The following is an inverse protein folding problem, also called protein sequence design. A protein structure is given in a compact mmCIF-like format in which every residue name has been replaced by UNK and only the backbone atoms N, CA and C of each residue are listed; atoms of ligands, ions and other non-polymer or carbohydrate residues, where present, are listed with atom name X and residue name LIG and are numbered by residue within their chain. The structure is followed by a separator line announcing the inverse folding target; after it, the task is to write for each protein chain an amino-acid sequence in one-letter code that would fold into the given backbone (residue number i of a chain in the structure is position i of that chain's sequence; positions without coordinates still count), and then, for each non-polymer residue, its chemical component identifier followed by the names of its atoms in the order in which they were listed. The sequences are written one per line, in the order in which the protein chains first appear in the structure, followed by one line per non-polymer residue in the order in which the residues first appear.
data_IF_585496757417
#
_entry.id   IF_585496757417
#
_cell.length_a   1.000
_cell.length_b   1.000
_cell.length_c   1.000
_cell.angle_alpha   90.00
_cell.angle_beta   90.00
_cell.angle_gamma   90.00
#
_symmetry.space_group_name_H-M   'P 1'
#
loop_
_entity.id
_entity.type
_entity.pdbx_description
1 polymer ?
#
# COMPACT_ATOMS: atom_id res chain seq x y z
N UNK A 1 4.30 2.34 -3.82
CA UNK A 1 4.56 3.30 -3.17
C UNK A 1 4.50 4.72 -3.37
N UNK A 2 4.62 5.53 -2.55
CA UNK A 2 4.41 7.20 -3.05
C UNK A 2 6.05 7.52 -3.50
N UNK A 3 5.94 8.10 -5.05
CA UNK A 3 7.07 8.31 -6.06
C UNK A 3 7.09 9.54 -6.63
N UNK A 4 7.53 10.07 -7.57
CA UNK A 4 7.43 11.28 -8.36
C UNK A 4 7.02 10.83 -9.54
N UNK A 5 5.52 11.69 -9.72
CA UNK A 5 5.12 10.81 -10.94
C UNK A 5 5.12 10.90 -12.07
N UNK A 6 5.36 9.89 -13.36
CA UNK A 6 5.86 10.12 -14.90
C UNK A 6 4.38 10.08 -15.54
N UNK A 7 3.47 9.74 -14.66
CA UNK A 7 2.15 9.63 -16.00
C UNK A 7 0.99 9.97 -14.94
N UNK A 8 -0.02 10.35 -15.59
CA UNK A 8 -0.98 10.93 -15.21
C UNK A 8 -1.94 10.35 -14.57
N UNK A 9 -1.88 8.90 -14.38
CA UNK A 9 -2.90 7.72 -13.63
C UNK A 9 -1.83 8.32 -11.88
N UNK A 10 -0.33 8.02 -11.96
CA UNK A 10 0.59 8.58 -10.59
C UNK A 10 0.31 10.04 -10.06
N UNK A 11 0.17 10.97 -11.14
CA UNK A 11 -0.46 12.51 -10.84
C UNK A 11 -1.87 12.06 -10.16
N UNK A 12 -2.73 11.65 -10.59
CA UNK A 12 -3.89 11.31 -9.64
C UNK A 12 -4.23 10.86 -8.58
N UNK A 13 -3.41 9.32 -8.50
CA UNK A 13 -2.62 8.83 -6.81
C UNK A 13 -2.37 10.53 -5.89
N UNK A 14 -1.49 10.73 -6.52
CA UNK A 14 -0.47 11.63 -5.45
C UNK A 14 -1.58 12.92 -4.88
N UNK A 15 -2.87 13.24 -5.52
CA UNK A 15 -3.81 14.20 -5.49
C UNK A 15 -4.61 14.04 -4.23
N UNK A 16 -4.66 12.31 -4.60
CA UNK A 16 -5.52 11.09 -2.98
C UNK A 16 -4.70 11.39 -2.38
N UNK A 17 -3.03 11.29 -2.54
CA UNK A 17 -2.19 10.95 -1.22
C UNK A 17 -2.12 12.30 -0.24
N UNK A 18 -2.36 13.16 -0.63
CA UNK A 18 -2.43 14.66 -0.07
C UNK A 18 -3.84 14.84 0.39
N UNK A 19 -4.92 14.58 -0.14
CA UNK A 19 -5.92 14.92 0.34
C UNK A 19 -6.36 14.19 1.75
N UNK A 20 -5.81 12.44 1.60
CA UNK A 20 -5.89 11.65 3.04
C UNK A 20 -4.73 11.88 3.66
N UNK A 21 -3.64 12.97 3.57
CA UNK A 21 -2.77 13.09 4.76
C UNK A 21 -3.18 13.99 5.18
N UNK A 22 -4.21 15.25 4.90
CA UNK A 22 -4.79 16.42 5.18
C UNK A 22 -5.70 15.91 6.44
N UNK A 23 -6.59 14.64 6.56
CA UNK A 23 -7.83 14.53 7.15
C UNK A 23 -7.55 13.63 8.05
N UNK A 24 -6.19 12.99 7.92
CA UNK A 24 -5.78 11.62 9.46
C UNK A 24 -5.16 11.97 10.47
N UNK A 25 -5.93 11.76 11.14
CA UNK A 25 -5.23 11.75 12.73
C UNK A 25 -4.13 11.24 12.66
N UNK A 26 -3.23 9.83 12.68
CA UNK A 26 -2.52 8.79 12.78
C UNK A 26 -1.62 9.05 10.84
N UNK A 27 -0.56 9.64 10.86
CA UNK A 27 -0.05 9.17 9.49
C UNK A 27 1.44 8.11 9.75
N UNK A 28 1.56 6.94 9.12
CA UNK A 28 2.54 6.47 9.30
C UNK A 28 3.27 5.57 8.50
N UNK A 29 4.26 6.15 8.06
CA UNK A 29 5.36 6.05 7.12
C UNK A 29 6.02 4.20 7.21
N UNK A 30 5.70 3.63 6.35
CA UNK A 30 6.11 2.45 6.33
C UNK A 30 7.68 2.30 5.41
N UNK A 31 8.74 2.04 6.24
CA UNK A 31 10.21 1.75 5.49
C UNK A 31 10.40 0.50 5.36
N UNK A 32 10.79 0.05 4.18
CA UNK A 32 11.76 -1.62 4.49
C UNK A 32 13.09 -1.02 4.94
N UNK A 33 13.52 -1.70 6.06
CA UNK A 33 14.18 -1.64 7.03
C UNK A 33 15.66 -1.93 6.44
N UNK A 34 15.73 -3.12 5.46
CA UNK A 34 16.64 -3.66 4.86
C UNK A 34 17.42 -2.77 3.68
N UNK A 35 16.52 -2.03 2.70
CA UNK A 35 17.28 -1.07 1.97
C UNK A 35 17.89 0.59 2.42
N UNK A 36 18.99 0.82 1.37
CA UNK A 36 19.05 1.90 1.84
C UNK A 36 18.93 3.15 2.16
N UNK A 37 18.34 3.87 2.72
CA UNK A 37 17.40 5.10 2.34
C UNK A 37 18.17 6.29 1.55
N UNK A 38 17.25 6.08 0.68
CA UNK A 38 17.52 6.52 -1.10
C UNK A 38 16.76 8.43 -1.26
N UNK A 39 16.70 8.40 -2.28
CA UNK A 39 15.88 9.90 -2.60
C UNK A 39 13.80 9.29 -2.94
N UNK A 40 13.52 8.46 -3.06
CA UNK A 40 12.57 8.30 -2.36
C UNK A 40 11.73 8.27 -0.77
N UNK A 41 12.61 7.63 0.09
CA UNK A 41 12.39 8.23 1.45
C UNK A 41 12.11 9.70 1.56
N UNK A 42 13.47 10.32 1.04
CA UNK A 42 13.45 11.61 1.23
C UNK A 42 12.16 12.92 0.68
N UNK A 43 11.59 11.97 -0.59
CA UNK A 43 10.61 12.84 -1.23
C UNK A 43 9.51 12.40 -0.37
N UNK A 44 9.16 11.37 0.40
CA UNK A 44 7.97 11.23 1.37
C UNK A 44 8.08 12.00 2.55
N UNK A 45 9.04 11.95 3.03
CA UNK A 45 9.76 13.20 4.08
C UNK A 45 9.31 14.59 3.40
N UNK A 46 9.72 15.20 2.69
CA UNK A 46 9.17 16.79 2.09
C UNK A 46 7.82 16.37 1.87
N UNK A 47 7.18 15.44 1.47
CA UNK A 47 5.49 15.27 1.27
C UNK A 47 5.29 15.27 2.89
N UNK A 48 5.34 15.08 3.62
CA UNK A 48 5.24 14.43 4.85
C UNK A 48 5.00 16.29 5.66
N UNK A 49 6.47 16.62 5.64
CA UNK A 49 7.01 17.73 5.84
C UNK A 49 5.45 19.15 5.58
N UNK A 50 4.74 18.99 4.45
CA UNK A 50 3.76 20.07 4.16
C UNK A 50 2.84 19.58 4.04
N UNK A 51 2.16 18.58 4.80
CA UNK A 51 1.29 17.92 5.04
C UNK A 51 0.77 17.87 6.53
N UNK A 52 -0.51 18.24 6.94
CA UNK A 52 -0.56 18.66 8.57
C UNK A 52 -0.05 18.09 10.03
N UNK A 53 -0.61 18.44 10.54
CA UNK A 53 -1.16 18.30 12.01
C UNK A 53 -0.59 17.22 12.85
N UNK A 54 -0.80 15.94 12.03
CA UNK A 54 -1.73 14.53 12.49
C UNK A 54 -0.19 14.03 13.25
N UNK A 55 -0.54 13.40 14.46
CA UNK A 55 0.36 12.24 14.58
C UNK A 55 1.35 11.24 13.23
N UNK A 56 2.65 11.99 13.62
CA UNK A 56 3.42 11.04 13.00
C UNK A 56 4.79 9.80 13.27
N UNK A 57 4.15 8.71 12.59
CA UNK A 57 4.85 7.35 13.11
C UNK A 57 6.05 6.79 11.81
N UNK A 58 7.15 6.63 12.02
CA UNK A 58 8.25 5.72 11.29
C UNK A 58 7.96 4.00 11.40
N UNK A 59 7.39 3.37 10.63
CA UNK A 59 7.56 2.03 10.76
C UNK A 59 8.51 1.27 10.09
N UNK A 60 9.92 1.09 10.67
CA UNK A 60 10.43 0.28 10.44
C UNK A 60 10.27 -0.87 10.01
N UNK A 61 10.28 -1.75 8.31
CA UNK A 61 9.98 -2.69 8.51
C UNK A 61 10.64 -4.09 7.81
N UNK A 62 10.68 -5.34 8.19
CA UNK A 62 11.52 -5.89 7.79
C UNK A 62 12.31 -6.53 8.63
N UNK A 63 12.85 -6.38 9.86
CA UNK A 63 13.76 -6.52 10.76
C UNK A 63 14.09 -8.16 11.42
N UNK A 64 13.48 -8.55 11.06
CA UNK A 64 13.49 -10.10 11.11
C UNK A 64 14.98 -10.57 9.74
N UNK A 65 14.68 -9.49 8.84
CA UNK A 65 15.91 -9.89 7.89
C UNK A 65 17.55 -9.42 8.22
N UNK A 66 17.00 -8.36 9.20
CA UNK A 66 18.66 -7.28 9.62
C UNK A 66 19.14 -8.08 11.59
N UNK A 67 20.63 -7.64 10.97
CA UNK A 67 21.56 -7.76 12.35
C UNK A 67 21.10 -6.50 13.16
N UNK A 68 20.98 -6.60 14.54
CA UNK A 68 19.96 -5.67 15.72
C UNK A 68 21.47 -4.92 15.54
N UNK A 69 22.40 -4.66 15.46
CA UNK A 69 23.59 -3.63 15.26
C UNK A 69 23.42 -2.79 14.30
N UNK A 70 22.87 -3.12 13.02
CA UNK A 70 22.20 -2.07 11.96
C UNK A 70 20.99 -1.01 12.07
N UNK A 71 20.44 -1.80 13.20
CA UNK A 71 18.85 -1.37 13.04
C UNK A 71 19.18 0.56 13.95
N UNK A 72 20.13 0.52 15.06
CA UNK A 72 20.21 1.77 15.62
C UNK A 72 20.15 2.81 14.60
N UNK A 73 21.38 2.52 13.68
CA UNK A 73 21.79 3.49 12.56
C UNK A 73 20.48 4.29 11.78
N UNK A 74 19.51 3.39 11.65
CA UNK A 74 18.27 3.71 10.59
C UNK A 74 17.15 4.26 11.52
N UNK A 75 17.12 4.08 13.02
CA UNK A 75 16.25 4.70 13.67
C UNK A 75 17.07 6.04 13.79
N UNK A 76 18.05 6.56 14.14
CA UNK A 76 19.23 7.60 13.94
C UNK A 76 18.74 8.35 13.39
N UNK A 77 18.67 8.14 12.01
CA UNK A 77 18.08 8.38 10.68
C UNK A 77 16.81 9.47 10.40
N UNK A 78 15.77 8.23 10.87
CA UNK A 78 14.75 8.73 10.79
C UNK A 78 14.36 9.49 11.61
N UNK A 79 15.55 9.78 12.93
CA UNK A 79 15.20 10.40 14.73
C UNK A 79 15.26 11.62 13.64
N UNK A 80 16.25 11.41 13.41
CA UNK A 80 17.48 13.07 13.04
C UNK A 80 16.30 14.16 12.01
N UNK A 81 15.26 13.37 11.34
CA UNK A 81 14.39 14.40 10.28
C UNK A 81 13.71 15.44 11.17
N UNK A 82 13.02 14.89 12.56
CA UNK A 82 12.15 15.17 13.43
C UNK A 82 10.88 15.30 13.02
N UNK A 83 10.50 14.37 12.45
CA UNK A 83 9.40 14.62 11.57
C UNK A 83 8.16 13.59 12.51
N UNK A 84 9.03 12.69 13.09
CA UNK A 84 8.20 11.14 13.63
C UNK A 84 8.11 11.58 15.22
N UNK A 85 7.14 11.33 15.57
CA UNK A 85 7.14 11.13 17.38
C UNK A 85 7.34 10.07 17.75
N UNK A 86 7.22 8.79 17.09
CA UNK A 86 7.80 7.25 17.56
C UNK A 86 8.07 6.78 16.04
N UNK A 87 8.92 5.93 16.45
CA UNK A 87 9.64 5.23 15.60
C UNK A 87 9.84 3.66 16.09
N UNK A 88 9.16 3.14 15.31
CA UNK A 88 8.70 1.44 15.57
C UNK A 88 8.82 0.49 14.78
N UNK A 89 10.02 -0.41 15.10
CA UNK A 89 10.67 -1.56 14.66
C UNK A 89 9.40 -2.56 14.42
N UNK A 90 9.55 -2.91 13.51
CA UNK A 90 8.68 -4.21 13.17
C UNK A 90 8.64 -5.26 11.79
N UNK A 91 8.34 -6.93 12.37
CA UNK A 91 8.12 -7.97 10.88
C UNK A 91 6.94 -7.81 11.07
N UNK A 92 6.55 -7.33 9.88
CA UNK A 92 5.16 -7.77 9.68
C UNK A 92 4.70 -9.39 9.54
N UNK A 93 6.33 -10.16 8.75
CA UNK A 93 5.97 -11.30 8.21
C UNK A 93 5.74 -12.33 9.61
N UNK A 94 6.78 -12.11 10.64
CA UNK A 94 6.98 -12.83 11.68
C UNK A 94 5.66 -12.30 12.94
N UNK A 95 5.26 -10.58 12.85
CA UNK A 95 4.52 -10.17 14.09
C UNK A 95 5.36 -9.66 14.80
N UNK A 96 6.67 -9.49 15.05
CA UNK A 96 7.30 -8.82 16.00
C UNK A 96 7.03 -7.16 15.63
N UNK A 97 6.92 -6.75 16.98
CA UNK A 97 6.66 -5.41 17.34
C UNK A 97 4.87 -4.65 17.07
N UNK A 98 4.46 -5.49 16.10
CA UNK A 98 3.01 -5.19 15.28
C UNK A 98 1.84 -4.94 16.24
N UNK A 99 2.02 -5.88 17.20
CA UNK A 99 0.92 -5.90 18.55
C UNK A 99 1.13 -4.08 19.42
N UNK A 100 2.36 -4.23 19.34
CA UNK A 100 2.83 -2.64 19.76
C UNK A 100 2.30 -1.42 19.18
N UNK A 101 2.83 -1.78 18.23
CA UNK A 101 2.35 -0.80 17.00
C UNK A 101 0.85 -0.41 17.14
N UNK A 102 -0.07 -1.20 16.95
CA UNK A 102 -0.88 -0.98 17.27
C UNK A 102 -1.88 -0.48 18.21
N UNK A 103 -1.20 -0.77 19.33
CA UNK A 103 -1.61 -0.05 20.90
C UNK A 103 -0.97 1.22 21.20
N UNK A 104 -0.15 1.59 20.17
CA UNK A 104 0.70 2.89 20.11
C UNK A 104 0.15 3.91 19.03
N UNK A 105 -1.01 3.02 18.23
CA UNK A 105 -2.10 3.57 17.48
C UNK A 105 -3.53 3.90 18.53
N UNK A 106 -3.90 3.07 18.88
CA UNK A 106 -4.83 3.33 20.03
C UNK A 106 -4.38 4.18 21.00
N UNK A 107 -3.49 4.50 21.74
CA UNK A 107 -3.08 5.44 22.34
C UNK A 107 -3.36 6.47 21.64
N UNK A 108 -2.59 7.30 20.69
CA UNK A 108 -2.70 8.09 20.31
C UNK A 108 -4.09 8.43 19.18
N UNK A 109 -4.89 7.73 19.35
CA UNK A 109 -6.38 8.15 18.26
C UNK A 109 -7.09 9.02 19.28
N UNK A 110 -7.94 10.24 18.36
CA UNK A 110 -8.55 10.80 19.34
C UNK A 110 -9.96 10.66 19.67
N UNK A 111 -10.63 10.34 20.73
CA UNK A 111 -11.86 10.15 21.09
C UNK A 111 -12.67 10.68 19.92
N UNK A 112 -13.36 9.51 19.41
CA UNK A 112 -14.33 9.67 18.64
C UNK A 112 -15.48 8.33 17.71
N UNK A 113 -16.32 8.95 17.83
CA UNK A 113 -17.26 7.91 17.41
C UNK A 113 -16.97 6.80 16.52
N UNK A 114 -17.35 5.50 16.20
CA UNK A 114 -17.04 4.87 15.27
C UNK A 114 -17.99 5.21 13.72
N UNK A 115 -16.99 5.10 12.94
CA UNK A 115 -17.52 5.50 11.87
C UNK A 115 -18.34 4.57 10.69
N UNK A 116 -17.52 3.36 11.76
CA UNK A 116 -17.97 2.07 10.31
C UNK A 116 -18.78 1.12 11.64
N UNK A 117 -19.76 0.07 11.54
CA UNK A 117 -19.79 -0.81 12.43
C UNK A 117 -18.75 -1.77 12.68
N UNK A 118 -18.64 -2.06 13.84
CA UNK A 118 -17.23 -3.41 14.70
C UNK A 118 -17.68 -4.14 13.67
N UNK A 119 -18.76 -4.91 13.01
CA UNK A 119 -18.32 -5.89 12.57
C UNK A 119 -17.87 -6.17 11.24
N UNK A 120 -18.09 -4.84 10.34
CA UNK A 120 -17.51 -4.99 8.83
C UNK A 120 -15.87 -4.81 9.17
N UNK A 121 -15.65 -5.95 8.67
CA UNK A 121 -13.95 -6.05 7.64
C UNK A 121 -13.31 -5.04 6.96
N UNK A 122 -14.57 -4.85 6.01
CA UNK A 122 -13.78 -4.07 4.96
C UNK A 122 -15.47 -3.13 4.24
N UNK A 123 -14.50 -2.12 3.59
CA UNK A 123 -16.26 -0.98 2.93
C UNK A 123 -16.34 -1.64 1.69
N UNK A 124 -15.09 -2.25 1.02
CA UNK A 124 -14.73 -2.67 -0.24
C UNK A 124 -15.80 -4.01 -0.30
N UNK A 125 -16.52 -4.15 -1.58
CA UNK A 125 -17.29 -4.90 -2.29
C UNK A 125 -16.27 -6.27 -2.87
N UNK A 126 -16.72 -7.37 -2.82
CA UNK A 126 -16.05 -8.85 -3.09
C UNK A 126 -15.30 -8.67 -4.81
N UNK A 127 -16.25 -7.40 -5.32
CA UNK A 127 -15.90 -7.53 -6.76
C UNK A 127 -14.36 -6.82 -6.43
N UNK A 128 -14.37 -5.73 -5.96
CA UNK A 128 -12.88 -4.98 -5.91
C UNK A 128 -11.73 -5.94 -5.31
N UNK A 129 -12.66 -6.97 -4.66
CA UNK A 129 -11.15 -8.35 -4.00
C UNK A 129 -11.05 -9.07 -5.44
N UNK A 130 -11.79 -8.94 -5.98
CA UNK A 130 -11.67 -10.12 -7.11
C UNK A 130 -10.90 -9.61 -8.61
N UNK A 131 -10.94 -8.10 -8.45
CA UNK A 131 -10.09 -7.41 -9.84
C UNK A 131 -8.90 -7.13 -9.09
N UNK A 132 -8.71 -7.00 -7.53
CA UNK A 132 -7.50 -6.73 -7.01
C UNK A 132 -6.83 -8.19 -7.20
N UNK A 133 -7.25 -9.36 -7.03
CA UNK A 133 -6.57 -10.71 -6.97
C UNK A 133 -6.20 -10.61 -8.06
N UNK A 134 -7.19 -10.67 -9.26
CA UNK A 134 -6.79 -10.69 -11.06
C UNK A 134 -5.41 -10.01 -11.26
N UNK A 135 -5.62 -8.31 -10.76
CA UNK A 135 -4.68 -7.54 -10.95
C UNK A 135 -3.02 -7.52 -10.13
N UNK A 136 -3.33 -8.74 -8.68
CA UNK A 136 -1.73 -8.92 -8.19
C UNK A 136 -1.14 -10.04 -9.43
N UNK A 137 -2.24 -11.17 -9.77
CA UNK A 137 -1.53 -12.10 -10.78
C UNK A 137 -1.17 -11.51 -11.98
N UNK A 138 -1.35 -10.16 -12.71
CA UNK A 138 -1.26 -9.94 -13.85
C UNK A 138 0.42 -8.97 -13.22
N UNK A 139 0.43 -8.34 -11.72
CA UNK A 139 1.67 -7.66 -11.15
C UNK A 139 2.73 -8.97 -11.34
N UNK A 140 2.48 -10.45 -10.62
CA UNK A 140 3.14 -11.28 -10.72
C UNK A 140 3.96 -11.81 -12.00
N UNK A 141 2.98 -12.11 -12.90
CA UNK A 141 3.05 -12.41 -14.37
C UNK A 141 3.73 -10.99 -15.43
N UNK A 142 3.75 -10.00 -15.29
CA UNK A 142 4.07 -8.87 -16.00
C UNK A 142 5.48 -8.57 -15.64
N UNK A 143 6.42 -7.81 -16.41
CA UNK A 143 7.20 -7.08 -16.22
C UNK A 143 7.35 -5.53 -16.41
N UNK A 144 8.32 -4.51 -16.31
CA UNK A 144 8.63 -3.44 -16.70
C UNK A 144 7.13 -2.55 -16.61
N UNK A 145 6.83 -1.56 -17.21
CA UNK A 145 5.79 -0.65 -17.02
C UNK A 145 4.67 -1.44 -17.10
N UNK A 146 4.13 -2.48 -17.61
CA UNK A 146 2.99 -3.09 -17.33
C UNK A 146 2.05 -3.08 -15.92
N UNK A 147 2.77 -3.58 -14.79
CA UNK A 147 2.50 -3.26 -13.62
C UNK A 147 1.69 -2.00 -13.24
N UNK A 148 1.98 -0.75 -14.16
CA UNK A 148 1.53 0.11 -13.40
C UNK A 148 0.58 1.26 -14.31
N UNK A 149 0.42 0.38 -15.17
CA UNK A 149 -0.15 1.15 -16.62
C UNK A 149 -1.80 0.38 -16.65
N UNK A 150 -1.79 -0.90 -16.10
CA UNK A 150 -3.56 -1.74 -16.01
C UNK A 150 -4.51 -1.36 -14.98
N UNK A 151 -5.31 -1.57 -15.57
CA UNK A 151 -6.37 -1.78 -14.44
C UNK A 151 -7.63 -2.99 -14.71
N UNK A 152 -8.00 -3.49 -13.73
CA UNK A 152 -8.73 -4.22 -13.78
C UNK A 152 -10.80 -4.37 -13.56
N UNK A 153 -11.33 -4.39 -14.08
CA UNK A 153 -12.65 -4.25 -13.90
C UNK A 153 -13.58 -5.85 -14.10
N UNK A 154 -14.06 -5.67 -12.90
CA UNK A 154 -15.38 -7.02 -12.88
C UNK A 154 -16.72 -6.63 -13.79
N UNK A 155 -16.81 -6.94 -14.53
CA UNK A 155 -17.59 -6.74 -15.86
C UNK A 155 -19.37 -7.63 -15.06
N UNK A 156 -19.21 -8.95 -14.97
CA UNK A 156 -20.27 -9.88 -14.68
C UNK A 156 -19.75 -10.46 -13.11
N UNK A 157 -20.35 -10.81 -12.54
CA UNK A 157 -20.92 -11.41 -11.26
C UNK A 157 -21.72 -12.21 -10.99
N UNK A 158 -22.17 -13.67 -11.81
CA UNK A 158 -23.05 -15.12 -11.75
C UNK A 158 -22.92 -15.35 -10.50
N UNK A 159 -23.81 -16.15 -9.56
CA UNK A 159 -23.87 -16.92 -8.85
C UNK A 159 -24.75 -18.19 -9.10
N UNK A 160 -24.52 -19.41 -9.18
CA UNK A 160 -25.18 -20.63 -9.00
C UNK A 160 -25.22 -21.56 -7.95
N UNK A 161 -26.22 -20.76 -7.03
CA UNK A 161 -25.94 -21.59 -5.78
C UNK A 161 -26.38 -22.91 -5.86
N UNK A 162 -26.94 -23.92 -6.74
CA UNK A 162 -27.32 -25.08 -6.98
C UNK A 162 -26.32 -25.80 -6.65
N UNK A 163 -24.93 -24.99 -7.97
CA UNK A 163 -23.37 -25.46 -8.00
C UNK A 163 -22.84 -25.32 -7.21
N UNK A 164 -22.88 -24.59 -6.12
CA UNK A 164 -22.00 -23.46 -5.64
C UNK A 164 -20.88 -22.71 -5.90
N UNK A 165 -20.98 -22.04 -7.25
CA UNK A 165 -20.09 -21.27 -8.42
C UNK A 165 -20.13 -20.07 -8.40
N UNK A 166 -19.52 -19.59 -8.42
CA UNK A 166 -19.02 -18.12 -8.59
C UNK A 166 -18.39 -17.97 -9.88
N UNK A 167 -19.23 -17.35 -11.11
CA UNK A 167 -18.88 -17.05 -12.65
C UNK A 167 -18.30 -15.37 -12.45
N UNK A 168 -16.69 -14.98 -12.64
CA UNK A 168 -16.47 -13.43 -12.55
C UNK A 168 -16.39 -13.59 -13.98
N UNK A 169 -16.65 -12.50 -14.57
CA UNK A 169 -16.22 -12.19 -16.09
C UNK A 169 -15.34 -10.70 -15.57
N UNK A 170 -14.31 -10.61 -15.93
CA UNK A 170 -12.99 -9.23 -15.89
C UNK A 170 -12.44 -8.77 -17.07
N UNK A 171 -12.54 -7.82 -16.82
CA UNK A 171 -11.46 -7.28 -18.32
C UNK A 171 -10.43 -6.37 -17.70
N UNK A 172 -9.02 -6.83 -18.40
CA UNK A 172 -7.75 -6.12 -18.18
C UNK A 172 -7.60 -5.30 -19.15
N UNK A 173 -7.38 -3.99 -19.12
CA UNK A 173 -7.43 -2.74 -19.47
C UNK A 173 -5.80 -2.09 -19.19
N UNK A 174 -5.09 -2.67 -20.47
CA UNK A 174 -4.11 -1.64 -20.70
C UNK A 174 -3.59 -0.22 -21.49
N UNK A 175 -3.11 0.48 -21.66
CA UNK A 175 -3.02 1.95 -21.71
C UNK A 175 -2.63 1.77 -23.52
N UNK A 176 -1.52 0.76 -24.23
CA UNK A 176 -1.07 0.59 -25.17
C UNK A 176 -1.45 -0.04 -25.76
N UNK A 177 -1.81 -0.59 -27.16
CA UNK A 177 -2.18 -1.88 -27.60
C UNK A 177 -0.85 -2.79 -27.84
N UNK A 178 0.51 -2.36 -27.85
CA UNK A 178 1.82 -3.47 -27.60
C UNK A 178 1.54 -3.99 -26.23
N UNK A 179 1.06 -3.63 -25.58
CA UNK A 179 0.80 -4.18 -24.41
C UNK A 179 0.28 -5.33 -24.29
N UNK A 180 -1.33 -5.55 -25.07
CA UNK A 180 -2.13 -6.58 -24.89
C UNK A 180 -1.28 -7.76 -25.14
N UNK A 181 -0.51 -8.22 -26.46
CA UNK A 181 0.13 -9.23 -26.59
C UNK A 181 1.77 -9.95 -25.35
N UNK A 182 1.36 -8.83 -24.51
CA UNK A 182 2.61 -9.06 -23.25
C UNK A 182 1.21 -9.91 -22.15
N UNK A 183 0.51 -8.99 -21.88
CA UNK A 183 -0.60 -9.79 -20.78
C UNK A 183 -1.41 -10.72 -21.04
N UNK A 184 -1.42 -11.33 -22.82
CA UNK A 184 -2.16 -12.51 -23.11
C UNK A 184 -0.63 -13.68 -23.06
N UNK A 185 0.48 -13.38 -23.03
CA UNK A 185 1.45 -14.22 -23.57
C UNK A 185 1.79 -15.03 -24.50
N UNK A 186 2.98 -16.16 -24.65
CA UNK A 186 3.01 -16.49 -26.01
C UNK A 186 1.90 -17.51 -25.95
N UNK A 187 1.02 -17.53 -26.93
CA UNK A 187 0.54 -18.76 -27.26
C UNK A 187 -1.22 -18.64 -25.98
N UNK A 188 -1.56 -17.52 -25.62
CA UNK A 188 -2.31 -17.10 -24.49
C UNK A 188 -1.96 -18.28 -23.06
N UNK A 189 -0.73 -18.71 -23.04
CA UNK A 189 0.00 -19.48 -21.75
C UNK A 189 -0.54 -18.20 -20.28
N UNK A 190 -0.08 -17.11 -20.45
CA UNK A 190 0.04 -16.00 -19.28
C UNK A 190 -2.19 -16.06 -18.83
#
# INVERSE_FOLDING_TARGET
GIHKPLHKMNVRMMDHVRASLSEADIVALLVDATEEFGHGDQYVIDLLRQTGEGNRFAILNKIDLLKKQKLLPIIERYSATGLFDEIVPVSASTGDGVDDLLNLFFKNLKPGEALYPTEDYTTQPERFFAAEIIREKVLEHTVDELPYTTAVSVDRWEEDEAKNLIKIYATIVVERESQKPIVIGKRAEM
#
